data_IF_149606406130
#
_entry.id   IF_149606406130
#
_cell.length_a   1.000
_cell.length_b   1.000
_cell.length_c   1.000
_cell.angle_alpha   90.00
_cell.angle_beta   90.00
_cell.angle_gamma   90.00
#
_symmetry.space_group_name_H-M   'P 1'
#
loop_
_entity.id
_entity.type
_entity.pdbx_description
1 polymer ?
#
# COMPACT_ATOMS: atom_id res chain seq x y z
N UNK A 1 -8.54 5.71 -24.05
CA UNK A 1 -8.57 7.12 -23.39
C UNK A 1 -9.90 5.97 -22.05
N UNK A 2 -11.54 5.90 -22.48
CA UNK A 2 -12.10 5.22 -21.87
C UNK A 2 -11.60 4.32 -20.62
N UNK A 3 -10.58 3.24 -21.24
CA UNK A 3 -10.23 2.01 -20.65
C UNK A 3 -8.93 2.51 -19.77
N UNK A 4 -8.64 3.41 -20.26
CA UNK A 4 -7.64 4.09 -19.17
C UNK A 4 -8.18 4.45 -17.65
N UNK A 5 -9.88 5.20 -18.12
CA UNK A 5 -10.08 5.97 -16.62
C UNK A 5 -11.34 4.84 -16.07
N UNK A 6 -11.75 3.58 -16.38
CA UNK A 6 -11.86 2.40 -16.08
C UNK A 6 -10.65 1.75 -15.03
N UNK A 7 -9.81 1.56 -15.45
CA UNK A 7 -8.24 1.02 -15.43
C UNK A 7 -8.03 1.85 -14.00
N UNK A 8 -8.31 3.10 -13.96
CA UNK A 8 -7.86 4.29 -12.63
C UNK A 8 -9.16 3.83 -11.57
N UNK A 9 -10.69 4.02 -11.95
CA UNK A 9 -11.58 3.60 -11.11
C UNK A 9 -11.33 2.10 -10.79
N UNK A 10 -11.04 1.23 -11.24
CA UNK A 10 -10.58 -0.44 -10.77
C UNK A 10 -9.38 -0.17 -9.57
N UNK A 11 -8.23 0.59 -10.02
CA UNK A 11 -7.26 1.08 -8.93
C UNK A 11 -7.76 1.39 -7.83
N UNK A 12 -8.93 3.08 -7.74
CA UNK A 12 -9.23 3.36 -7.03
C UNK A 12 -10.19 2.40 -5.99
N UNK A 13 -11.11 1.56 -6.49
CA UNK A 13 -11.33 0.32 -5.60
C UNK A 13 -10.30 -0.57 -4.94
N UNK A 14 -9.58 -0.87 -5.56
CA UNK A 14 -8.62 -1.85 -5.13
C UNK A 14 -7.85 -1.44 -3.89
N UNK A 15 -7.27 -0.02 -3.98
CA UNK A 15 -7.10 0.54 -2.57
C UNK A 15 -7.49 0.57 -1.33
N UNK A 16 -8.90 -0.01 -1.54
CA UNK A 16 -9.30 0.11 -0.37
C UNK A 16 -9.50 -1.44 -0.05
N UNK A 17 -8.99 -2.09 -0.67
CA UNK A 17 -8.93 -3.79 -0.55
C UNK A 17 -7.58 -3.85 -0.15
N UNK A 18 -6.13 -2.68 -0.03
CA UNK A 18 -5.19 -2.64 0.19
C UNK A 18 -4.98 -1.94 1.74
N UNK A 19 -5.81 -0.96 2.07
CA UNK A 19 -6.35 -0.55 3.31
C UNK A 19 -7.02 -1.15 4.44
N UNK A 20 -7.63 -2.29 3.55
CA UNK A 20 -8.73 -3.50 5.07
C UNK A 20 -6.65 -4.39 4.98
N UNK A 21 -5.84 -4.87 4.10
CA UNK A 21 -4.93 -5.60 4.42
C UNK A 21 -3.94 -5.18 5.17
N UNK A 22 -3.68 -3.45 5.44
CA UNK A 22 -3.52 -2.77 6.53
C UNK A 22 -3.96 -2.90 7.79
N UNK A 23 -5.17 -3.04 7.78
CA UNK A 23 -5.78 -3.27 9.18
C UNK A 23 -5.71 -4.38 9.34
N UNK A 24 -5.50 -5.33 8.58
CA UNK A 24 -5.51 -6.89 9.50
C UNK A 24 -3.99 -6.85 9.73
N UNK A 25 -2.99 -6.47 9.31
CA UNK A 25 -1.37 -6.42 9.21
C UNK A 25 -1.40 -5.88 10.67
N UNK A 26 -1.71 -4.57 10.71
CA UNK A 26 -1.64 -4.04 12.47
C UNK A 26 -2.28 -4.58 13.41
N UNK A 27 -3.85 -5.64 13.51
CA UNK A 27 -4.97 -5.96 14.44
C UNK A 27 -3.84 -7.18 14.89
N UNK A 28 -3.46 -8.06 13.68
CA UNK A 28 -2.53 -9.10 14.13
C UNK A 28 -1.30 -8.58 15.04
N UNK A 29 -0.47 -8.08 14.75
CA UNK A 29 0.74 -7.24 15.20
C UNK A 29 0.16 -6.61 16.86
N UNK A 30 -0.75 -6.19 16.48
CA UNK A 30 -1.58 -5.77 18.10
C UNK A 30 -2.24 -6.63 18.91
N UNK A 31 -2.20 -7.77 18.28
CA UNK A 31 -2.72 -8.54 19.22
C UNK A 31 -1.51 -9.97 19.70
N UNK A 32 -0.70 -9.59 19.14
CA UNK A 32 0.88 -10.41 19.57
C UNK A 32 0.72 -11.59 18.75
N UNK A 33 0.49 -10.92 17.29
CA UNK A 33 0.62 -12.75 16.11
C UNK A 33 1.02 -12.17 15.03
N UNK A 34 2.40 -11.57 15.01
CA UNK A 34 3.44 -11.16 14.67
C UNK A 34 3.52 -11.76 13.02
N UNK A 35 3.37 -13.53 13.26
CA UNK A 35 3.82 -14.25 12.16
C UNK A 35 2.54 -14.70 10.89
N UNK A 36 1.15 -13.98 11.62
CA UNK A 36 -0.03 -13.82 10.99
C UNK A 36 0.12 -12.83 9.60
N UNK A 37 0.62 -11.66 10.42
CA UNK A 37 0.99 -10.14 10.05
C UNK A 37 1.68 -10.48 8.97
N UNK A 38 3.13 -11.16 9.13
CA UNK A 38 3.86 -11.24 8.24
C UNK A 38 3.83 -11.97 6.61
N UNK A 39 2.78 -13.16 7.56
CA UNK A 39 2.30 -13.77 6.28
C UNK A 39 1.65 -13.15 5.20
N UNK A 40 1.08 -11.86 5.40
CA UNK A 40 -0.29 -11.57 4.77
C UNK A 40 0.95 -9.96 3.72
N UNK A 41 2.22 -9.58 4.26
CA UNK A 41 2.95 -9.31 3.79
C UNK A 41 3.07 -8.93 2.19
N UNK A 42 3.21 -10.39 1.91
CA UNK A 42 3.62 -10.52 0.34
C UNK A 42 2.78 -10.26 -0.56
N UNK A 43 1.49 -10.79 -0.24
CA UNK A 43 -0.06 -10.36 -0.38
C UNK A 43 -0.18 -8.56 -1.16
N UNK A 44 -0.07 -8.34 0.42
CA UNK A 44 0.09 -6.42 0.14
C UNK A 44 0.86 -5.70 -0.98
N UNK A 45 2.24 -6.43 -0.80
CA UNK A 45 3.81 -6.33 -2.13
C UNK A 45 3.09 -6.74 -3.43
N UNK A 46 2.61 -7.71 -3.64
CA UNK A 46 1.96 -7.94 -4.58
C UNK A 46 0.93 -7.03 -5.59
N UNK A 47 0.04 -6.41 -4.61
CA UNK A 47 -1.47 -6.00 -4.78
C UNK A 47 -0.63 -4.42 -4.69
N UNK A 48 0.87 -3.49 -4.17
CA UNK A 48 1.58 -2.41 -4.34
C UNK A 48 1.59 -2.50 -6.00
N UNK A 49 2.71 -3.95 -6.28
CA UNK A 49 3.20 -3.69 -7.87
C UNK A 49 2.30 -3.64 -8.53
N UNK A 50 1.05 -4.54 -8.70
CA UNK A 50 0.15 -4.10 -9.90
C UNK A 50 -0.22 -2.63 -9.62
N UNK A 51 -0.91 -2.24 -8.47
CA UNK A 51 -1.15 -0.88 -8.30
C UNK A 51 0.16 0.34 -9.02
N UNK A 52 1.01 0.08 -8.89
CA UNK A 52 2.42 0.70 -9.42
C UNK A 52 2.01 0.73 -11.23
N UNK A 53 2.23 -0.78 -11.65
CA UNK A 53 1.83 -0.96 -13.40
C UNK A 53 0.77 -0.40 -13.38
N UNK A 54 -0.32 0.15 -13.14
CA UNK A 54 -1.50 0.60 -13.50
C UNK A 54 -1.35 2.46 -13.17
N UNK A 55 -0.61 2.83 -12.31
CA UNK A 55 -0.59 4.21 -12.67
C UNK A 55 0.47 4.39 -13.15
N UNK A 56 1.80 3.81 -14.24
CA UNK A 56 2.32 3.92 -14.90
C UNK A 56 1.51 3.90 -16.40
N UNK A 57 1.06 3.07 -16.15
CA UNK A 57 -0.06 2.19 -17.73
C UNK A 57 -1.20 3.69 -17.76
N UNK A 58 -1.55 4.97 -16.84
CA UNK A 58 -2.43 5.29 -17.00
C UNK A 58 -1.90 6.76 -16.58
N UNK A 59 -0.90 7.27 -16.82
CA UNK A 59 -0.16 8.50 -16.27
C UNK A 59 -0.74 9.57 -16.81
N UNK A 60 -0.93 9.28 -18.34
CA UNK A 60 -1.00 10.02 -18.86
C UNK A 60 -2.92 11.22 -19.35
N UNK A 61 -3.29 10.33 -18.34
CA UNK A 61 -4.83 10.68 -17.73
C UNK A 61 -5.11 11.30 -16.32
N UNK A 62 -3.75 11.07 -15.80
CA UNK A 62 -3.78 11.81 -14.03
C UNK A 62 -3.75 13.31 -13.89
N UNK A 63 -4.26 13.63 -13.41
CA UNK A 63 -4.84 15.33 -13.72
C UNK A 63 -3.25 15.99 -12.43
N UNK A 64 -2.93 15.23 -12.03
CA UNK A 64 -1.36 15.34 -11.23
C UNK A 64 -0.05 14.13 -11.47
N UNK A 65 1.21 14.33 -11.43
CA UNK A 65 1.87 13.61 -11.62
C UNK A 65 2.13 12.75 -10.26
N UNK A 66 1.92 11.32 -10.71
CA UNK A 66 1.46 10.52 -9.33
C UNK A 66 2.54 10.09 -9.00
N UNK A 67 3.66 9.79 -8.17
CA UNK A 67 4.92 8.68 -8.07
C UNK A 67 4.60 7.49 -6.79
N UNK A 68 5.27 7.02 -6.92
CA UNK A 68 5.28 5.82 -5.60
C UNK A 68 6.50 5.82 -4.51
N UNK A 69 7.19 7.10 -4.93
CA UNK A 69 8.32 6.87 -4.69
C UNK A 69 8.75 7.10 -2.73
N UNK A 70 7.55 7.83 -2.35
CA UNK A 70 7.52 8.15 -0.89
C UNK A 70 6.79 6.93 -0.51
N UNK A 71 6.00 5.98 -1.15
CA UNK A 71 6.03 4.36 -0.61
C UNK A 71 6.66 3.94 -0.59
N UNK A 72 7.84 3.76 -1.38
CA UNK A 72 8.90 2.88 -1.68
C UNK A 72 9.96 2.86 -0.50
N UNK A 73 9.94 4.36 -0.30
CA UNK A 73 10.76 4.53 1.33
C UNK A 73 10.40 4.13 1.89
N UNK A 74 9.20 4.54 2.41
CA UNK A 74 8.20 3.89 3.46
C UNK A 74 8.29 2.00 3.72
N UNK A 75 8.47 1.34 2.60
CA UNK A 75 8.50 0.33 2.34
C UNK A 75 10.02 -0.41 2.52
N UNK A 76 10.99 0.45 2.21
CA UNK A 76 12.25 -0.09 3.16
C UNK A 76 12.57 -0.06 4.81
N UNK A 77 11.79 1.00 5.16
CA UNK A 77 11.66 1.32 6.47
C UNK A 77 11.12 0.19 7.21
N UNK A 78 9.75 -0.46 6.02
CA UNK A 78 9.49 -1.81 6.84
C UNK A 78 10.35 -2.92 6.97
N UNK A 79 10.87 -3.57 5.79
CA UNK A 79 12.06 -4.33 5.76
C UNK A 79 13.05 -3.84 6.62
N UNK A 80 13.86 -2.89 7.55
CA UNK A 80 14.10 -2.67 8.38
C UNK A 80 13.75 -2.83 9.65
N UNK A 81 12.70 -2.61 9.67
CA UNK A 81 11.61 -2.80 10.82
C UNK A 81 11.37 -4.23 11.17
N UNK A 82 11.26 -5.08 10.08
CA UNK A 82 11.02 -6.40 9.73
C UNK A 82 12.79 -7.15 10.32
N UNK A 83 13.64 -6.61 9.73
CA UNK A 83 14.89 -7.19 10.35
C UNK A 83 15.33 -7.01 11.67
N UNK A 84 14.88 -6.32 12.31
CA UNK A 84 15.39 -5.77 13.96
C UNK A 84 13.95 -6.28 14.70
N UNK A 85 13.32 -7.05 13.84
CA UNK A 85 11.96 -7.98 15.00
C UNK A 85 11.46 -6.55 15.34
N UNK A 86 11.43 -5.57 14.80
CA UNK A 86 10.33 -4.21 15.77
C UNK A 86 9.26 -4.13 14.66
N UNK A 87 8.49 -5.47 15.15
CA UNK A 87 6.87 -5.33 14.68
C UNK A 87 6.04 -4.45 15.20
N UNK A 88 6.32 -3.76 16.32
CA UNK A 88 5.50 -2.87 16.52
C UNK A 88 5.47 -1.28 15.49
N UNK A 89 7.07 -0.93 15.37
CA UNK A 89 6.90 -0.57 14.24
C UNK A 89 6.65 -0.73 12.94
N UNK A 90 6.67 -2.02 12.37
CA UNK A 90 6.08 -2.29 11.54
C UNK A 90 4.30 -1.90 11.29
N UNK A 91 3.56 -2.71 12.64
CA UNK A 91 2.46 -2.03 12.47
C UNK A 91 1.78 -0.64 12.28
N UNK A 92 2.95 0.55 12.59
CA UNK A 92 2.72 1.57 12.77
C UNK A 92 2.95 2.46 11.58
N UNK A 93 4.04 1.88 10.76
CA UNK A 93 4.32 2.38 9.44
C UNK A 93 3.37 1.89 8.16
N UNK A 94 2.69 0.07 8.92
CA UNK A 94 1.61 0.03 7.93
C UNK A 94 0.22 1.12 7.84
N UNK A 95 0.12 1.23 9.25
CA UNK A 95 -1.10 2.14 9.73
C UNK A 95 -1.55 3.38 9.45
N UNK A 96 -0.05 4.04 9.60
CA UNK A 96 0.04 5.64 9.35
C UNK A 96 0.81 6.18 8.98
N UNK A 97 1.37 5.32 7.65
CA UNK A 97 2.28 6.05 6.85
C UNK A 97 1.92 5.45 5.65
N UNK A 98 1.90 4.09 5.28
CA UNK A 98 1.66 3.80 4.36
C UNK A 98 -0.21 3.83 3.99
N UNK A 99 -0.74 3.43 4.98
CA UNK A 99 -2.50 4.09 5.25
C UNK A 99 -2.59 5.59 4.39
N UNK A 100 -2.28 6.21 5.15
CA UNK A 100 -2.35 7.83 4.80
C UNK A 100 -1.88 7.86 3.11
N UNK A 101 -0.65 7.77 2.54
CA UNK A 101 0.29 7.20 1.20
C UNK A 101 -0.87 6.76 0.51
N UNK A 102 -1.93 5.81 0.12
CA UNK A 102 -2.72 5.31 0.04
C UNK A 102 -3.79 6.35 -0.23
N UNK A 103 -4.41 6.54 0.89
CA UNK A 103 -5.84 7.27 1.13
C UNK A 103 -5.23 8.73 -0.12
N UNK A 104 -3.77 9.70 0.55
CA UNK A 104 -3.63 10.28 -0.82
C UNK A 104 -3.63 10.07 -2.33
N UNK A 105 -3.03 9.09 -2.08
CA UNK A 105 -3.06 8.64 -3.77
C UNK A 105 -4.78 8.40 -4.35
N UNK A 106 -5.35 7.68 -3.87
CA UNK A 106 -6.90 7.93 -3.82
C UNK A 106 -8.00 8.30 -4.19
N UNK A 107 -7.46 9.61 -3.44
CA UNK A 107 -8.19 11.27 -3.59
C UNK A 107 -7.88 11.97 -4.99
N UNK A 108 -6.53 11.45 -5.19
CA UNK A 108 -6.04 11.96 -6.64
C UNK A 108 -5.84 11.21 -7.63
N UNK A 109 -6.55 10.05 -7.96
CA UNK A 109 -6.63 9.33 -9.03
C UNK A 109 -8.25 9.40 -9.38
#
# INVERSE_FOLDING_TARGET
>A
MEQKLEALETAKNYIDNLKEGIDNIYNYISEGKENIALSLIPDFAEGIEWLSQILVLTKDVHKKDLNMDKLNDILNEVVEAIENEDYILVGDLFKYEIYETLDELQQNI
#
